data_IF_140406727459
#
_entry.id   IF_140406727459
#
_cell.length_a   1.000
_cell.length_b   1.000
_cell.length_c   1.000
_cell.angle_alpha   90.00
_cell.angle_beta   90.00
_cell.angle_gamma   90.00
#
_symmetry.space_group_name_H-M   'P 1'
#
loop_
_entity.id
_entity.type
_entity.pdbx_description
1 polymer ?
#
# COMPACT_ATOMS: atom_id res chain seq x y z
N UNK A 1 -5.92 3.97 3.83
CA UNK A 1 -4.56 3.12 3.92
C UNK A 1 -3.92 3.34 2.93
N UNK A 2 -2.78 4.13 2.88
CA UNK A 2 -1.76 3.51 1.53
C UNK A 2 -1.49 2.13 1.51
N UNK A 3 -1.91 1.75 0.00
CA UNK A 3 -1.64 0.68 -0.56
C UNK A 3 -0.83 0.61 -1.83
N UNK A 4 -0.43 -0.11 -2.04
CA UNK A 4 0.70 -0.35 -3.30
C UNK A 4 1.03 1.00 -4.32
N UNK A 5 0.28 1.65 -4.32
CA UNK A 5 0.03 2.72 -5.72
C UNK A 5 0.61 3.86 -4.99
N UNK A 6 -0.01 3.41 -3.75
CA UNK A 6 0.51 5.14 -2.53
C UNK A 6 1.76 4.98 -2.26
N UNK A 7 2.18 3.70 -1.97
CA UNK A 7 3.38 3.63 -1.45
C UNK A 7 4.17 3.50 -2.87
N UNK A 8 4.62 3.33 -3.55
CA UNK A 8 5.25 3.56 -4.52
C UNK A 8 5.51 5.09 -5.20
N UNK A 9 4.21 5.60 -5.19
CA UNK A 9 4.42 7.23 -5.27
C UNK A 9 5.11 7.57 -4.06
N UNK A 10 5.05 7.31 -2.93
CA UNK A 10 5.97 8.26 -2.06
C UNK A 10 7.10 7.94 -2.04
N UNK A 11 7.88 6.60 -2.56
CA UNK A 11 9.04 5.62 -3.01
C UNK A 11 9.67 6.42 -4.16
N UNK A 12 9.17 6.90 -5.29
CA UNK A 12 9.21 7.73 -6.66
C UNK A 12 9.56 9.11 -5.74
N UNK A 13 8.84 9.31 -4.97
CA UNK A 13 9.09 11.02 -5.08
C UNK A 13 10.27 11.67 -3.98
N UNK A 14 10.41 10.10 -3.14
CA UNK A 14 11.75 10.29 -2.05
C UNK A 14 13.17 10.24 -2.99
N UNK A 15 12.65 9.57 -3.81
CA UNK A 15 13.76 9.17 -4.97
C UNK A 15 13.79 10.52 -5.80
N UNK A 16 12.97 11.04 -6.39
CA UNK A 16 13.29 12.98 -6.97
C UNK A 16 13.71 13.47 -6.28
N UNK A 17 13.19 13.46 -4.87
CA UNK A 17 13.97 14.30 -3.87
C UNK A 17 15.59 14.23 -3.53
N UNK A 18 15.95 13.29 -3.87
CA UNK A 18 17.40 13.16 -4.44
C UNK A 18 17.85 12.57 -2.45
N UNK A 19 16.78 11.75 -1.90
CA UNK A 19 17.03 11.06 -0.26
C UNK A 19 18.24 10.05 -0.48
N UNK A 20 18.13 9.49 -1.68
CA UNK A 20 18.67 8.36 -1.75
C UNK A 20 20.74 9.07 -1.87
N UNK A 21 21.27 8.72 -1.59
CA UNK A 21 22.89 8.79 -1.29
C UNK A 21 22.96 9.56 0.21
N UNK A 22 22.01 10.24 0.93
CA UNK A 22 22.23 11.11 1.67
C UNK A 22 22.64 10.64 3.27
N UNK A 23 23.07 11.34 4.11
CA UNK A 23 23.22 10.42 5.37
C UNK A 23 22.45 11.26 6.16
N UNK A 24 21.48 10.47 7.11
CA UNK A 24 21.02 10.76 7.90
C UNK A 24 21.20 11.35 9.74
N UNK A 25 21.65 12.34 9.97
CA UNK A 25 22.34 13.54 10.61
C UNK A 25 21.61 13.47 11.78
N UNK A 26 20.22 13.38 12.07
CA UNK A 26 19.44 13.27 13.21
C UNK A 26 17.74 12.78 12.49
N UNK A 27 17.13 12.00 13.58
CA UNK A 27 16.41 11.54 13.67
C UNK A 27 15.17 12.07 15.14
N UNK A 28 14.34 13.08 14.95
CA UNK A 28 13.64 12.76 16.19
C UNK A 28 11.94 11.89 15.68
N UNK A 29 11.76 11.24 17.13
CA UNK A 29 10.81 10.62 17.37
C UNK A 29 9.62 10.80 18.42
N UNK A 30 8.65 11.31 17.95
CA UNK A 30 7.64 12.06 19.09
C UNK A 30 6.47 10.61 19.20
N UNK A 31 7.05 9.46 18.86
CA UNK A 31 5.37 8.54 19.19
C UNK A 31 6.59 7.42 18.96
N UNK A 32 6.97 6.81 20.62
CA UNK A 32 8.44 5.94 20.06
C UNK A 32 7.42 3.94 20.43
N UNK A 33 6.49 4.14 20.45
CA UNK A 33 5.50 2.69 19.99
C UNK A 33 6.03 2.75 18.46
N UNK A 34 6.03 3.16 17.83
CA UNK A 34 6.22 3.10 16.36
C UNK A 34 7.62 2.45 15.88
N UNK A 35 8.57 2.61 17.01
CA UNK A 35 10.14 2.33 16.73
C UNK A 35 10.26 0.88 17.50
N UNK A 36 9.13 0.32 18.10
CA UNK A 36 9.37 -0.56 19.19
C UNK A 36 9.96 -1.96 18.52
N UNK A 37 10.75 -2.62 18.66
CA UNK A 37 10.92 -3.00 20.71
C UNK A 37 12.54 -1.91 20.95
N UNK A 38 12.58 -0.88 20.24
CA UNK A 38 13.89 -0.41 20.65
C UNK A 38 13.43 1.23 21.47
N UNK A 39 14.18 1.54 22.06
CA UNK A 39 14.27 3.14 22.40
C UNK A 39 14.55 3.89 21.89
N UNK A 40 14.56 5.41 21.88
CA UNK A 40 14.49 6.03 21.07
C UNK A 40 16.00 6.33 21.10
N UNK A 41 17.01 6.21 22.08
CA UNK A 41 18.23 6.29 22.31
C UNK A 41 19.02 5.70 21.29
N UNK A 42 18.60 4.07 21.46
CA UNK A 42 19.41 3.23 21.11
C UNK A 42 18.41 2.94 18.78
N UNK A 43 17.60 3.50 18.75
CA UNK A 43 17.21 3.56 17.29
C UNK A 43 17.78 4.79 17.09
N UNK A 44 18.11 5.79 17.45
CA UNK A 44 18.91 7.06 16.87
C UNK A 44 20.73 6.83 16.59
N UNK A 45 20.94 6.10 17.53
CA UNK A 45 22.39 5.41 17.33
C UNK A 45 22.59 4.44 16.20
N UNK A 46 21.66 3.65 15.90
CA UNK A 46 21.27 2.42 15.00
C UNK A 46 21.27 3.21 13.43
N UNK A 47 20.40 4.40 13.47
CA UNK A 47 20.18 4.41 12.12
C UNK A 47 21.08 6.13 11.74
N UNK A 48 21.73 6.79 12.65
CA UNK A 48 22.26 8.39 12.54
C UNK A 48 23.88 8.05 12.20
N UNK A 49 24.22 8.62 11.05
CA UNK A 49 25.36 8.66 10.32
C UNK A 49 25.80 7.84 9.44
N UNK A 50 24.02 6.76 9.27
CA UNK A 50 24.16 5.88 7.93
C UNK A 50 24.02 6.48 6.87
N UNK A 51 24.33 6.19 5.58
CA UNK A 51 24.02 7.04 4.62
C UNK A 51 23.11 5.99 3.52
N UNK A 52 21.81 6.71 3.18
CA UNK A 52 20.90 5.70 2.40
C UNK A 52 21.38 5.53 1.53
N UNK A 53 21.74 4.51 1.23
CA UNK A 53 22.03 3.42 -0.19
C UNK A 53 20.65 3.96 -1.40
N UNK A 54 19.83 3.54 -1.09
CA UNK A 54 18.77 2.73 -2.09
C UNK A 54 17.39 3.36 -1.59
N UNK A 55 16.25 3.28 -2.06
CA UNK A 55 14.97 3.48 -1.48
C UNK A 55 13.87 2.39 -2.51
N UNK A 56 13.38 1.87 -2.06
CA UNK A 56 12.79 0.59 -2.65
C UNK A 56 10.94 -0.08 -1.66
N UNK A 57 10.51 -0.57 -2.33
CA UNK A 57 9.13 -0.73 -2.22
C UNK A 57 8.90 -2.85 -2.44
N UNK A 58 8.42 -2.89 -0.60
CA UNK A 58 8.04 -4.48 -1.53
C UNK A 58 6.14 -3.98 -0.63
N UNK A 59 5.22 -5.25 -1.12
CA UNK A 59 3.98 -4.59 -0.93
C UNK A 59 3.87 -3.27 -0.96
N UNK A 60 3.89 -3.35 0.64
CA UNK A 60 3.18 -1.97 1.54
C UNK A 60 4.03 -1.23 1.76
N UNK A 61 5.15 -1.67 2.27
CA UNK A 61 6.32 -1.39 3.11
C UNK A 61 7.35 -0.29 1.96
N UNK A 62 7.74 0.79 2.85
CA UNK A 62 8.81 1.27 1.76
C UNK A 62 10.27 0.51 2.87
N UNK A 63 11.15 0.59 1.87
CA UNK A 63 12.30 0.24 2.38
C UNK A 63 13.95 1.32 2.24
N UNK A 64 14.26 1.82 3.40
CA UNK A 64 15.43 1.96 3.08
C UNK A 64 16.64 1.29 3.05
N UNK A 65 17.36 1.19 2.45
CA UNK A 65 18.39 0.40 2.50
C UNK A 65 19.95 1.44 3.05
N UNK A 66 20.54 1.11 4.33
CA UNK A 66 21.36 2.00 4.27
C UNK A 66 22.72 1.44 4.59
N UNK A 67 23.72 2.32 4.46
CA UNK A 67 24.75 2.00 4.97
C UNK A 67 25.26 0.84 5.73
N UNK A 68 26.32 0.02 5.87
CA UNK A 68 26.85 -1.27 6.63
C UNK A 68 25.94 -2.20 7.07
N UNK A 69 25.24 -2.96 5.50
CA UNK A 69 23.94 -3.42 5.52
C UNK A 69 22.77 -3.22 6.66
N UNK A 70 22.37 -2.63 6.79
CA UNK A 70 21.24 -1.98 7.74
C UNK A 70 20.10 -1.47 7.06
N UNK A 71 18.96 -1.82 7.70
CA UNK A 71 17.83 -1.05 6.71
C UNK A 71 16.95 -0.76 7.82
N UNK A 72 16.39 0.07 7.38
CA UNK A 72 14.91 0.15 7.75
C UNK A 72 13.70 0.35 6.97
N UNK A 73 12.93 -0.35 7.31
CA UNK A 73 11.27 -0.59 6.95
C UNK A 73 10.39 -0.07 7.61
N UNK A 74 9.33 0.93 6.70
CA UNK A 74 8.56 1.25 7.02
C UNK A 74 6.72 1.12 6.54
N UNK A 75 5.77 0.60 7.36
CA UNK A 75 4.67 0.23 6.74
C UNK A 75 3.86 2.11 7.27
N UNK A 76 3.52 2.34 6.18
CA UNK A 76 2.36 3.11 6.67
C UNK A 76 1.18 3.02 7.63
N UNK A 77 0.69 2.18 7.47
CA UNK A 77 -1.03 1.34 8.28
C UNK A 77 -2.05 2.76 7.52
N UNK A 78 -2.41 3.07 8.48
CA UNK A 78 -3.76 3.72 8.05
C UNK A 78 -3.33 5.23 7.73
N UNK A 79 -2.80 6.00 8.07
CA UNK A 79 -2.55 7.62 8.27
C UNK A 79 -1.37 7.73 8.05
N UNK A 80 -0.56 7.03 7.84
CA UNK A 80 0.74 7.27 7.85
C UNK A 80 1.39 7.80 6.48
N UNK A 81 2.31 8.95 6.42
CA UNK A 81 3.09 9.90 4.86
C UNK A 81 4.03 10.66 5.43
N UNK A 82 4.96 10.56 4.16
CA UNK A 82 6.24 11.52 4.51
C UNK A 82 5.25 12.38 3.98
N UNK A 83 6.12 13.91 4.27
CA UNK A 83 5.97 15.49 3.92
C UNK A 83 7.12 15.93 4.13
N UNK A 84 7.29 17.30 3.24
CA UNK A 84 8.22 18.11 3.08
C UNK A 84 8.46 19.17 4.33
N UNK A 85 6.63 19.49 4.76
CA UNK A 85 6.16 20.49 5.67
C UNK A 85 5.91 19.96 7.15
N UNK A 86 6.67 20.60 8.03
CA UNK A 86 6.57 20.10 9.31
C UNK A 86 4.64 20.28 9.94
N UNK A 87 3.80 19.85 10.64
CA UNK A 87 2.51 19.77 11.05
C UNK A 87 2.70 19.06 12.32
N UNK A 88 1.44 19.22 12.84
CA UNK A 88 0.98 18.88 14.23
C UNK A 88 0.68 17.56 14.29
N UNK A 89 0.81 16.75 13.31
CA UNK A 89 0.38 15.17 13.36
C UNK A 89 1.70 14.94 13.09
N UNK A 90 3.15 15.56 12.75
CA UNK A 90 4.40 14.75 12.70
C UNK A 90 4.48 13.68 13.98
N UNK A 91 4.98 12.49 13.46
CA UNK A 91 5.16 11.85 14.62
C UNK A 91 6.85 11.07 14.74
N UNK A 92 7.56 11.32 13.83
CA UNK A 92 9.04 11.63 13.39
C UNK A 92 8.91 12.39 12.50
N UNK A 93 10.73 13.02 12.04
CA UNK A 93 11.69 13.66 12.05
C UNK A 93 12.49 13.29 11.44
N UNK A 94 13.41 13.31 9.93
CA UNK A 94 15.00 13.01 9.67
C UNK A 94 15.41 13.91 8.98
N UNK A 95 16.81 14.57 9.30
CA UNK A 95 17.43 15.17 8.98
C UNK A 95 18.45 14.52 8.35
N UNK A 96 18.56 15.11 7.25
CA UNK A 96 19.28 14.66 5.77
C UNK A 96 20.02 15.92 5.77
N UNK A 97 21.76 15.39 5.20
CA UNK A 97 22.75 15.93 4.58
C UNK A 97 22.21 16.61 3.66
N UNK A 98 22.87 18.18 3.35
CA UNK A 98 22.45 19.03 2.64
C UNK A 98 21.36 19.57 3.46
N UNK A 99 21.12 19.63 4.45
CA UNK A 99 19.68 20.62 5.05
C UNK A 99 18.31 19.68 4.81
N UNK A 100 18.26 18.97 4.34
CA UNK A 100 17.09 18.01 3.44
C UNK A 100 16.03 17.45 4.95
N UNK A 101 14.52 17.65 5.18
CA UNK A 101 14.14 17.45 6.15
C UNK A 101 13.19 16.54 5.96
N UNK A 102 12.39 15.32 6.36
CA UNK A 102 11.55 14.50 6.08
C UNK A 102 11.30 14.79 7.07
N UNK A 103 9.41 14.41 7.41
CA UNK A 103 8.51 14.78 8.08
C UNK A 103 7.74 13.65 8.03
N UNK A 104 7.68 12.85 8.83
CA UNK A 104 6.64 11.38 9.22
C UNK A 104 5.17 12.12 10.15
N UNK A 105 4.41 11.74 8.95
CA UNK A 105 2.80 12.25 9.26
C UNK A 105 2.30 10.81 10.22
N UNK A 106 1.49 11.04 11.07
CA UNK A 106 0.67 9.90 11.24
C UNK A 106 -0.63 9.78 12.44
N UNK A 107 -1.63 10.58 12.01
CA UNK A 107 -2.81 11.09 13.18
C UNK A 107 -3.17 10.31 14.15
N UNK A 108 -3.18 9.00 13.48
CA UNK A 108 -3.30 7.21 13.98
C UNK A 108 -2.53 6.78 14.79
N UNK A 109 -1.00 6.97 14.24
CA UNK A 109 -0.63 6.46 15.46
C UNK A 109 -0.16 4.91 15.50
N UNK A 110 -0.28 4.56 14.01
CA UNK A 110 -0.96 3.11 13.65
C UNK A 110 0.71 2.79 12.97
N UNK A 111 1.43 3.62 12.29
CA UNK A 111 2.69 3.47 11.34
C UNK A 111 3.85 2.80 12.53
N UNK A 112 4.73 1.84 11.36
CA UNK A 112 5.72 1.33 12.15
C UNK A 112 7.17 0.99 11.60
N UNK A 113 7.74 1.52 12.16
CA UNK A 113 9.19 1.39 11.39
C UNK A 113 9.59 0.71 11.83
N UNK A 114 10.41 -0.77 11.60
CA UNK A 114 11.42 -1.61 11.73
C UNK A 114 13.08 -1.28 11.48
N UNK A 115 13.93 -1.21 12.30
CA UNK A 115 15.35 -1.48 12.18
C UNK A 115 15.91 -2.69 12.08
N UNK A 116 16.25 -3.30 10.94
CA UNK A 116 17.18 -4.25 11.24
C UNK A 116 18.33 -4.72 9.80
N UNK A 117 19.12 -5.49 10.19
CA UNK A 117 20.42 -6.08 9.45
C UNK A 117 19.44 -7.16 8.75
N UNK A 118 18.49 -8.09 8.71
CA UNK A 118 17.70 -8.97 8.26
C UNK A 118 16.38 -8.66 7.27
N UNK A 119 16.01 -7.84 6.74
CA UNK A 119 14.86 -7.44 5.91
C UNK A 119 13.90 -8.65 5.95
N UNK A 120 14.58 -9.75 5.09
CA UNK A 120 14.11 -11.29 4.93
C UNK A 120 13.32 -11.51 6.07
N UNK A 121 13.68 -11.84 7.34
CA UNK A 121 12.93 -11.76 8.16
C UNK A 121 11.08 -11.62 8.54
N UNK A 122 11.10 -10.11 7.70
CA UNK A 122 9.93 -9.45 7.48
C UNK A 122 9.29 -9.18 6.60
N UNK A 123 10.11 -9.69 5.41
CA UNK A 123 9.92 -9.59 3.65
C UNK A 123 9.27 -10.85 3.18
N UNK A 124 9.72 -11.67 4.14
CA UNK A 124 9.45 -13.51 3.09
C UNK A 124 8.17 -14.19 3.95
N UNK A 125 7.56 -13.39 5.01
CA UNK A 125 6.21 -13.23 5.10
C UNK A 125 5.02 -13.30 4.55
N UNK A 126 5.47 -12.04 3.42
CA UNK A 126 4.63 -11.59 2.48
C UNK A 126 5.00 -12.69 1.04
N UNK A 127 3.64 -12.59 0.47
CA UNK A 127 3.31 -13.12 -0.72
C UNK A 127 3.96 -12.46 -2.04
N UNK A 128 4.33 -12.74 -2.63
CA UNK A 128 5.02 -11.78 -4.36
C UNK A 128 4.43 -10.71 -4.03
N UNK A 129 5.01 -9.92 -4.47
CA UNK A 129 4.18 -8.42 -4.89
C UNK A 129 3.99 -8.09 -6.15
N UNK A 130 2.11 -7.75 -6.00
CA UNK A 130 1.44 -7.73 -7.27
C UNK A 130 2.02 -7.36 -8.16
N UNK A 131 3.25 -6.36 -8.64
CA UNK A 131 3.31 -5.78 -9.45
C UNK A 131 5.16 -6.27 -10.03
N UNK A 132 5.71 -7.50 -9.13
CA UNK A 132 6.78 -7.91 -9.65
C UNK A 132 6.79 -9.21 -10.37
N UNK A 133 7.82 -9.72 -10.80
CA UNK A 133 8.03 -10.73 -11.96
C UNK A 133 7.51 -12.56 -10.55
N UNK A 134 7.34 -12.55 -9.95
CA UNK A 134 7.62 -13.43 -9.15
C UNK A 134 5.94 -13.92 -8.70
N UNK A 135 4.77 -12.37 -8.87
CA UNK A 135 3.88 -12.42 -8.77
C UNK A 135 3.72 -13.18 -10.93
N UNK A 136 3.65 -14.22 -11.07
CA UNK A 136 3.23 -14.82 -12.31
C UNK A 136 1.73 -15.35 -12.42
N UNK A 137 0.92 -15.49 -13.20
CA UNK A 137 -0.20 -16.08 -13.68
C UNK A 137 0.35 -17.75 -13.30
N UNK A 138 1.37 -18.24 -13.90
CA UNK A 138 1.72 -20.05 -12.63
C UNK A 138 1.15 -20.00 -11.04
N UNK A 139 2.04 -19.24 -10.86
CA UNK A 139 1.20 -18.79 -9.05
C UNK A 139 0.28 -18.63 -8.71
N UNK A 140 -0.27 -17.78 -9.33
CA UNK A 140 -1.32 -16.96 -9.03
C UNK A 140 -2.67 -18.33 -9.05
N UNK A 141 -2.37 -18.83 -10.26
CA UNK A 141 -3.39 -19.71 -10.65
C UNK A 141 -3.29 -20.95 -9.68
N UNK A 142 -2.19 -21.49 -9.61
CA UNK A 142 -1.74 -22.53 -8.35
C UNK A 142 -2.49 -22.45 -6.68
N UNK A 143 -2.24 -21.02 -6.68
CA UNK A 143 -2.83 -20.29 -5.24
C UNK A 143 -4.13 -20.46 -5.38
N UNK A 144 -4.90 -19.85 -6.47
CA UNK A 144 -5.98 -19.96 -6.34
C UNK A 144 -7.29 -21.49 -5.82
N UNK A 145 -6.22 -22.19 -7.26
CA UNK A 145 -7.32 -23.42 -7.07
C UNK A 145 -6.82 -24.09 -5.61
N UNK A 146 -5.72 -24.04 -4.74
CA UNK A 146 -5.15 -24.45 -3.62
C UNK A 146 -5.81 -23.94 -2.54
N UNK A 147 -7.23 -22.59 -2.54
CA UNK A 147 -7.83 -22.43 -1.54
C UNK A 147 -9.18 -22.11 -1.67
N UNK A 148 -9.70 -22.73 -0.20
CA UNK A 148 -11.40 -22.64 -0.04
C UNK A 148 -11.79 -21.75 0.73
N UNK A 149 -11.52 -20.12 0.03
CA UNK A 149 -12.01 -18.91 0.87
C UNK A 149 -12.49 -18.34 -0.22
N UNK A 150 -13.04 -17.00 0.11
CA UNK A 150 -13.59 -15.52 -1.00
C UNK A 150 -12.63 -15.18 -1.47
N UNK A 151 -12.87 -14.60 -2.59
CA UNK A 151 -12.05 -14.37 -3.33
C UNK A 151 -11.60 -12.95 -3.05
N UNK A 152 -12.15 -11.83 -2.06
CA UNK A 152 -11.86 -10.74 -1.90
C UNK A 152 -11.41 -10.81 -0.70
N UNK A 153 -11.59 -11.81 0.57
CA UNK A 153 -10.39 -12.03 1.48
C UNK A 153 -9.12 -12.60 1.08
N UNK A 154 -9.02 -13.80 -0.39
CA UNK A 154 -7.57 -13.80 -0.58
C UNK A 154 -7.08 -12.95 -0.96
N UNK A 155 -7.55 -12.17 -1.58
CA UNK A 155 -6.68 -10.54 -2.46
C UNK A 155 -6.22 -9.90 -1.37
N UNK A 156 -6.92 -9.70 -0.23
CA UNK A 156 -6.51 -9.09 0.84
C UNK A 156 -5.15 -9.40 1.86
N UNK A 157 -5.22 -10.97 1.56
CA UNK A 157 -3.88 -11.65 2.59
C UNK A 157 -2.54 -11.14 1.65
N UNK A 158 -1.89 -10.44 2.55
CA UNK A 158 -0.41 -9.83 2.29
C UNK A 158 0.61 -11.48 1.90
N UNK A 159 0.42 -12.15 2.92
CA UNK A 159 0.37 -13.66 2.72
C UNK A 159 0.78 -14.50 1.63
N UNK A 160 -0.46 -14.25 0.58
CA UNK A 160 -0.25 -14.49 -0.46
C UNK A 160 0.02 -13.36 -1.83
N UNK A 161 -0.72 -12.43 -1.59
CA UNK A 161 -0.28 -11.09 -2.75
C UNK A 161 -0.01 -9.79 -1.88
N UNK A 162 1.34 -9.54 -1.99
CA UNK A 162 1.45 -8.14 -1.27
C UNK A 162 1.39 -7.24 -2.19
N UNK A 163 0.77 -5.96 -1.41
CA UNK A 163 0.29 -4.70 -1.68
C UNK A 163 -1.62 -4.55 -2.23
N UNK A 164 -1.86 -5.34 -2.17
CA UNK A 164 -4.03 -5.31 -2.10
C UNK A 164 -3.92 -4.62 -1.09
N UNK A 165 -5.34 -4.08 -1.21
CA UNK A 165 -5.92 -3.60 -0.36
C UNK A 165 -7.13 -3.44 -0.90
N UNK A 166 -7.76 -2.91 0.25
CA UNK A 166 -9.35 -2.86 0.21
C UNK A 166 -9.95 -2.14 -1.36
N UNK A 167 -9.15 -1.10 -1.57
CA UNK A 167 -9.71 -0.29 -2.85
C UNK A 167 -8.82 -1.08 -4.54
N UNK A 168 -7.70 -1.46 -3.95
CA UNK A 168 -7.74 -2.17 -5.57
C UNK A 168 -8.42 -3.68 -5.42
N UNK A 169 -8.38 -3.88 -4.15
CA UNK A 169 -9.55 -5.37 -4.71
C UNK A 169 -10.60 -5.44 -5.49
N UNK A 170 -11.82 -4.34 -4.82
CA UNK A 170 -13.06 -4.05 -5.27
C UNK A 170 -12.70 -3.54 -6.66
N UNK A 171 -11.61 -2.46 -7.21
CA UNK A 171 -11.41 -2.20 -8.33
C UNK A 171 -11.24 -3.14 -8.98
N UNK A 172 -10.56 -4.17 -8.50
CA UNK A 172 -10.07 -5.61 -9.50
C UNK A 172 -10.73 -6.64 -9.75
N UNK A 173 -11.83 -6.44 -8.78
CA UNK A 173 -13.50 -7.50 -8.56
C UNK A 173 -14.15 -6.52 -9.60
N UNK A 174 -14.67 -5.91 -9.71
CA UNK A 174 -15.29 -5.04 -10.50
C UNK A 174 -14.81 -4.91 -11.89
N UNK A 175 -13.66 -4.70 -11.99
CA UNK A 175 -12.70 -4.66 -13.52
C UNK A 175 -13.40 -6.30 -13.74
N UNK A 176 -12.60 -7.33 -13.39
CA UNK A 176 -12.98 -8.83 -14.04
C UNK A 176 -14.51 -9.19 -13.43
N UNK A 177 -15.45 -8.43 -13.65
CA UNK A 177 -16.76 -8.68 -13.56
C UNK A 177 -16.97 -10.23 -12.22
N UNK A 178 -16.32 -10.50 -11.37
CA UNK A 178 -16.43 -11.51 -10.21
C UNK A 178 -16.44 -10.58 -8.97
N UNK A 179 -18.02 -11.41 -8.66
CA UNK A 179 -18.35 -11.50 -7.19
C UNK A 179 -17.50 -11.34 -5.84
N UNK A 180 -17.25 -10.50 -4.81
CA UNK A 180 -16.29 -10.43 -4.17
C UNK A 180 -16.38 -11.50 -2.77
N UNK A 181 -17.49 -12.15 -2.71
CA UNK A 181 -17.78 -13.67 -2.18
C UNK A 181 -18.05 -15.02 -2.68
N UNK A 182 -17.15 -15.10 -4.33
CA UNK A 182 -17.24 -16.63 -4.90
C UNK A 182 -16.18 -17.16 -4.41
N UNK A 183 -15.84 -18.63 -4.47
CA UNK A 183 -14.99 -19.19 -3.37
C UNK A 183 -13.59 -19.04 -5.12
N UNK A 184 -12.39 -18.59 -4.36
CA UNK A 184 -11.26 -18.61 -5.11
C UNK A 184 -11.01 -20.01 -5.89
N UNK A 185 -11.29 -21.10 -5.80
CA UNK A 185 -10.72 -22.50 -6.13
C UNK A 185 -11.97 -23.15 -7.13
N UNK A 186 -13.34 -22.12 -7.39
CA UNK A 186 -14.57 -22.56 -7.87
C UNK A 186 -14.66 -21.56 -9.23
N UNK A 187 -13.76 -20.74 -9.35
CA UNK A 187 -13.46 -19.61 -10.43
C UNK A 187 -13.09 -20.08 -11.34
N UNK A 188 -13.65 -20.29 -12.39
CA UNK A 188 -13.21 -20.45 -14.07
C UNK A 188 -11.79 -20.01 -14.44
N UNK A 189 -11.03 -20.48 -14.85
CA UNK A 189 -9.73 -20.39 -15.27
C UNK A 189 -9.61 -18.91 -16.42
N UNK A 190 -10.58 -18.93 -17.21
CA UNK A 190 -10.98 -17.76 -17.96
C UNK A 190 -11.22 -16.36 -17.14
N UNK A 191 -11.96 -16.58 -15.56
CA UNK A 191 -12.32 -15.59 -14.93
C UNK A 191 -11.08 -15.23 -14.05
N UNK A 192 -10.10 -16.41 -13.86
CA UNK A 192 -9.14 -16.02 -12.81
C UNK A 192 -7.79 -15.57 -13.95
N UNK A 193 -7.69 -16.00 -15.10
CA UNK A 193 -6.99 -14.72 -15.98
C UNK A 193 -7.35 -13.50 -16.77
N UNK A 194 -8.54 -13.51 -16.17
CA UNK A 194 -8.98 -11.70 -16.42
C UNK A 194 -8.78 -11.16 -14.84
N UNK A 195 -9.21 -11.92 -13.53
CA UNK A 195 -8.73 -11.21 -12.60
C UNK A 195 -7.12 -10.94 -12.34
N UNK A 196 -6.15 -11.50 -12.76
CA UNK A 196 -5.19 -11.40 -12.17
C UNK A 196 -4.52 -10.14 -13.85
N UNK A 197 -5.00 -10.28 -14.89
CA UNK A 197 -4.65 -9.38 -15.29
C UNK A 197 -5.50 -7.36 -14.69
N UNK A 198 -6.85 -7.75 -14.68
CA UNK A 198 -7.25 -6.78 -13.85
C UNK A 198 -6.27 -5.95 -12.61
N UNK A 199 -6.37 -7.24 -11.77
CA UNK A 199 -5.32 -7.03 -10.75
C UNK A 199 -4.08 -5.74 -11.30
N UNK A 200 -3.23 -6.21 -11.94
CA UNK A 200 -2.27 -5.74 -12.83
C UNK A 200 -2.13 -3.89 -13.00
N UNK A 201 -3.35 -4.23 -13.77
CA UNK A 201 -4.28 -2.95 -14.04
C UNK A 201 -4.58 -1.86 -13.91
N UNK A 202 -5.10 -2.31 -12.37
CA UNK A 202 -6.09 -1.35 -11.29
C UNK A 202 -4.47 -0.32 -10.57
N UNK A 203 -3.46 -1.50 -10.13
CA UNK A 203 -2.45 -1.14 -9.64
C UNK A 203 -1.74 -0.14 -10.37
N UNK A 204 -1.32 -0.28 -11.77
CA UNK A 204 -0.81 0.34 -12.52
C UNK A 204 -1.17 1.50 -12.68
N UNK A 205 -2.49 1.58 -12.93
CA UNK A 205 -3.30 3.09 -13.34
C UNK A 205 -3.09 3.81 -12.01
N UNK A 206 -3.15 3.34 -10.61
CA UNK A 206 -3.23 3.75 -9.30
C UNK A 206 -1.78 4.45 -9.17
N UNK A 207 -0.64 3.76 -9.72
CA UNK A 207 0.94 4.47 -9.60
C UNK A 207 0.68 5.51 -10.47
N UNK A 208 0.04 5.41 -11.78
CA UNK A 208 -0.17 6.28 -12.65
C UNK A 208 -0.82 7.88 -12.33
N UNK A 209 -1.78 7.82 -11.70
CA UNK A 209 -2.47 8.54 -10.76
C UNK A 209 -1.84 8.42 -9.42
N UNK A 210 -0.72 9.11 -8.89
CA UNK A 210 -0.18 8.72 -7.82
C UNK A 210 -0.60 8.24 -6.80
N UNK A 211 -1.70 7.62 -6.81
CA UNK A 211 -2.73 6.77 -5.96
C UNK A 211 -4.09 7.64 -5.61
N UNK A 212 -4.94 6.92 -4.62
CA UNK A 212 -6.49 7.12 -4.75
C UNK A 212 -6.40 8.20 -3.16
N UNK A 213 -7.01 8.70 -3.48
CA UNK A 213 -8.00 9.73 -2.67
C UNK A 213 -8.78 9.98 -2.33
N UNK A 214 -9.76 9.16 -1.43
CA UNK A 214 -11.74 9.32 -1.38
C UNK A 214 -11.85 10.49 -0.91
N UNK A 215 -12.50 11.60 -1.86
CA UNK A 215 -13.36 12.71 -1.25
C UNK A 215 -12.93 13.56 -0.24
N UNK A 216 -13.71 14.84 0.29
CA UNK A 216 -13.40 15.68 1.13
C UNK A 216 -12.93 15.24 2.55
N UNK A 217 -11.95 14.52 3.10
CA UNK A 217 -11.66 14.02 4.63
C UNK A 217 -10.39 14.18 5.23
N UNK A 218 -10.07 14.60 6.60
CA UNK A 218 -8.76 14.57 7.26
C UNK A 218 -7.78 13.50 6.91
N UNK A 219 -8.44 12.09 7.07
CA UNK A 219 -7.75 10.74 6.72
C UNK A 219 -7.30 10.32 5.12
N UNK A 220 -7.51 11.54 4.06
CA UNK A 220 -7.13 10.88 2.62
C UNK A 220 -5.68 10.83 2.79
N UNK A 221 -5.24 10.10 2.06
CA UNK A 221 -3.84 10.00 1.69
C UNK A 221 -3.23 11.31 0.55
N UNK A 222 -2.28 11.56 1.22
CA UNK A 222 -1.59 13.02 0.79
C UNK A 222 0.21 12.52 0.41
N UNK A 223 0.35 12.82 -0.97
CA UNK A 223 1.71 12.87 -1.24
C UNK A 223 2.67 13.09 -0.62
N UNK A 224 4.19 13.24 -0.88
CA UNK A 224 5.27 13.87 -0.25
C UNK A 224 5.27 15.83 -0.77
N UNK A 225 4.11 16.21 -1.32
CA UNK A 225 4.20 17.67 -1.35
C UNK A 225 2.85 17.59 -0.98
N UNK A 226 2.19 17.06 0.02
CA UNK A 226 0.82 17.47 -0.03
C UNK A 226 -0.81 17.38 -0.59
N UNK A 227 -0.05 17.02 -1.68
CA UNK A 227 -1.26 16.62 -2.93
C UNK A 227 -2.22 15.58 -2.91
N UNK A 228 -3.24 15.46 -2.96
CA UNK A 228 -4.17 14.24 -2.91
C UNK A 228 -3.72 13.45 -4.09
N UNK A 229 -4.40 12.32 -3.94
CA UNK A 229 -3.90 11.06 -5.72
C UNK A 229 -5.33 11.72 -6.17
N UNK A 230 -5.31 11.20 -7.45
CA UNK A 230 -6.12 12.00 -8.00
C UNK A 230 -7.91 11.58 -7.68
N UNK A 231 -8.93 12.14 -7.69
CA UNK A 231 -9.97 12.44 -6.92
C UNK A 231 -10.71 10.53 -7.41
N UNK A 232 -12.06 10.76 -6.70
CA UNK A 232 -12.92 9.61 -6.84
C UNK A 232 -13.39 9.39 -8.05
N UNK A 233 -13.14 9.95 -9.32
CA UNK A 233 -13.59 9.84 -10.51
C UNK A 233 -12.38 8.44 -11.02
N UNK A 234 -11.74 8.29 -10.77
CA UNK A 234 -10.69 7.00 -11.28
C UNK A 234 -11.08 5.47 -10.59
N UNK A 235 -11.92 5.85 -9.93
CA UNK A 235 -12.68 4.81 -8.60
C UNK A 235 -13.89 4.05 -9.37
N UNK A 236 -13.98 2.86 -10.03
CA UNK A 236 -14.73 2.46 -10.29
C UNK A 236 -16.13 1.82 -9.59
N UNK A 237 -15.78 1.25 -8.72
CA UNK A 237 -16.67 0.55 -7.76
C UNK A 237 -16.08 0.92 -6.34
N UNK A 238 -14.64 1.47 -5.68
CA UNK A 238 -14.77 1.40 -4.42
C UNK A 238 -15.78 2.57 -3.88
N UNK A 239 -16.58 2.65 -2.80
CA UNK A 239 -17.17 3.79 -2.37
C UNK A 239 -17.98 4.38 -3.20
N UNK A 240 -18.30 3.68 -4.57
CA UNK A 240 -19.47 4.26 -5.45
C UNK A 240 -21.10 3.76 -5.17
N UNK A 241 -21.11 3.02 -3.74
CA UNK A 241 -22.45 2.37 -3.58
C UNK A 241 -23.81 3.66 -3.72
N UNK A 242 -24.63 3.14 -4.11
CA UNK A 242 -25.67 4.12 -4.48
C UNK A 242 -25.56 4.85 -6.18
N UNK A 243 -24.37 4.75 -6.53
CA UNK A 243 -24.49 5.60 -7.72
C UNK A 243 -23.96 4.23 -8.87
N UNK A 244 -24.60 4.71 -9.79
CA UNK A 244 -24.40 4.40 -11.33
C UNK A 244 -23.78 3.43 -11.50
N UNK A 245 -23.07 2.27 -11.92
CA UNK A 245 -22.00 1.17 -12.65
C UNK A 245 -21.93 2.30 -13.88
N UNK A 246 -20.67 2.77 -14.33
CA UNK A 246 -20.37 3.23 -15.45
C UNK A 246 -20.42 2.33 -16.70
N UNK A 247 -20.53 0.70 -16.46
CA UNK A 247 -20.51 -0.33 -17.72
C UNK A 247 -22.23 -0.59 -17.77
N UNK A 248 -22.98 -1.05 -16.97
CA UNK A 248 -24.67 -1.05 -17.59
C UNK A 248 -25.69 -0.17 -16.60
N UNK A 249 -25.61 0.93 -16.18
CA UNK A 249 -26.17 1.83 -15.70
C UNK A 249 -26.47 1.21 -14.64
N UNK A 250 -26.61 -0.19 -13.73
CA UNK A 250 -27.43 -0.37 -12.89
C UNK A 250 -27.05 0.24 -11.45
N UNK A 251 -27.42 0.52 -10.77
CA UNK A 251 -26.95 0.93 -9.12
C UNK A 251 -26.16 0.04 -8.30
N UNK A 252 -24.68 0.49 -8.00
CA UNK A 252 -23.95 0.03 -7.11
C UNK A 252 -23.99 -0.37 -5.40
N UNK A 253 -24.27 -1.54 -5.36
CA UNK A 253 -24.41 -1.94 -4.09
C UNK A 253 -23.49 -1.73 -2.94
N UNK A 254 -23.41 -1.25 -1.83
CA UNK A 254 -22.41 -1.57 -0.81
C UNK A 254 -23.08 -3.03 0.36
N UNK A 255 -22.01 -3.73 0.19
CA UNK A 255 -22.10 -5.25 0.59
C UNK A 255 -20.64 -5.12 1.85
N UNK A 256 -21.00 -6.57 2.72
CA UNK A 256 -19.76 -6.53 3.48
C UNK A 256 -19.47 -8.22 3.47
N UNK A 257 -17.86 -8.12 3.07
CA UNK A 257 -17.16 -9.21 3.30
C UNK A 257 -16.03 -9.51 4.04
N UNK A 258 -16.29 -10.52 5.11
CA UNK A 258 -15.54 -10.47 6.10
C UNK A 258 -14.80 -9.39 6.67
N UNK A 259 -16.16 -8.65 6.98
CA UNK A 259 -16.13 -7.51 8.12
C UNK A 259 -15.37 -6.33 6.75
N UNK A 260 -15.07 -5.99 5.99
CA UNK A 260 -14.56 -5.27 5.01
C UNK A 260 -15.99 -4.75 4.07
N UNK A 261 -16.36 -3.21 3.86
CA UNK A 261 -16.72 -2.33 3.22
C UNK A 261 -17.09 -2.79 1.91
N UNK A 262 -17.76 -3.09 0.96
CA UNK A 262 -17.10 -3.61 -0.51
C UNK A 262 -18.28 -2.83 -1.24
N UNK A 263 -18.41 -2.61 -2.52
CA UNK A 263 -18.88 -2.19 -3.05
C UNK A 263 -18.82 -3.25 -4.49
N UNK A 264 -20.58 -3.27 -5.03
CA UNK A 264 -20.09 -4.59 -5.82
C UNK A 264 -21.71 -3.42 -7.04
N UNK A 265 -21.27 -4.13 -8.35
CA UNK A 265 -22.42 -3.66 -8.81
C UNK A 265 -23.01 -5.70 -9.33
N UNK A 266 -24.37 -5.24 -8.77
CA UNK A 266 -25.11 -6.46 -8.44
C UNK A 266 -25.35 -6.97 -10.20
N UNK A 267 -25.48 -6.54 -11.27
CA UNK A 267 -25.87 -6.99 -12.70
C UNK A 267 -24.21 -7.72 -13.07
N UNK A 268 -23.15 -6.81 -12.98
CA UNK A 268 -22.09 -6.87 -13.82
C UNK A 268 -21.33 -8.09 -13.13
N UNK A 269 -21.37 -8.50 -11.29
CA UNK A 269 -20.77 -8.97 -10.54
C UNK A 269 -21.80 -9.81 -9.57
N UNK A 270 -22.39 -11.08 -10.87
CA UNK A 270 -23.26 -12.38 -10.13
C UNK A 270 -22.30 -13.03 -9.52
N UNK A 271 -22.88 -13.64 -8.79
CA UNK A 271 -22.81 -14.60 -7.88
C UNK A 271 -22.92 -16.22 -8.28
#
# INVERSE_FOLDING_TARGET
>A
MPELPEVETIVRQLRKRGVEQREILAVRIDWPKMIAPYSYSLFSKKICNEKIIKLSRNGKWIIFELSNNKFLLVHLRMSGSFSKKPSKYDRAEILLSGGVKLFYRDSRKFGKWIFTYNPSSILNKLGPDALSKDFSWKYFHELMNKKNRMIKPFLLDQSFIAGIGNIYADEALWLAKIHPKKIANTISVNDQKKLFSSIQEVLKIGIRNRGTSLGKGKSNYKDLNGKSGRPKDMVKAYGRGGENCERCLNTMEKIYVAQRGTTICPKCQTF
#
